data_IF_650323246685
#
_entry.id   IF_650323246685
#
_cell.length_a   1.000
_cell.length_b   1.000
_cell.length_c   1.000
_cell.angle_alpha   90.00
_cell.angle_beta   90.00
_cell.angle_gamma   90.00
#
_symmetry.space_group_name_H-M   'P 1'
#
loop_
_entity.id
_entity.type
_entity.pdbx_description
1 polymer ?
#
# COMPACT_ATOMS: atom_id res chain seq x y z
N UNK A 1 11.58 9.03 8.06
CA UNK A 1 10.91 10.68 8.07
C UNK A 1 11.69 11.46 8.52
N UNK A 2 11.13 12.59 7.48
CA UNK A 2 11.46 14.19 7.86
C UNK A 2 10.29 14.80 9.11
N UNK A 3 11.00 15.75 10.00
CA UNK A 3 10.07 16.31 10.58
C UNK A 3 8.80 16.88 9.87
N UNK A 4 8.64 17.13 8.59
CA UNK A 4 7.40 17.64 8.27
C UNK A 4 6.42 16.19 7.94
N UNK A 5 6.60 15.23 7.70
CA UNK A 5 6.39 13.72 7.66
C UNK A 5 5.66 13.47 8.58
N UNK A 6 6.17 13.87 9.91
CA UNK A 6 5.93 13.78 11.32
C UNK A 6 4.50 14.31 11.52
N UNK A 7 4.72 15.62 11.51
CA UNK A 7 3.65 16.78 11.85
C UNK A 7 2.70 16.26 10.60
N UNK A 8 3.14 16.20 9.15
CA UNK A 8 1.34 15.83 8.87
C UNK A 8 1.27 14.42 9.33
N UNK A 9 1.49 13.59 9.44
CA UNK A 9 1.42 12.05 9.79
C UNK A 9 0.41 12.26 11.38
N UNK A 10 0.94 13.53 12.33
CA UNK A 10 0.09 13.57 13.32
C UNK A 10 -1.08 14.54 13.70
N UNK A 11 -1.31 15.39 12.44
CA UNK A 11 -2.32 16.31 12.39
C UNK A 11 -3.26 15.85 11.21
N UNK A 12 -2.76 14.66 10.30
CA UNK A 12 -3.80 14.38 9.32
C UNK A 12 -3.72 13.05 9.11
N UNK A 13 -4.47 12.24 10.29
CA UNK A 13 -3.59 10.89 10.28
C UNK A 13 -5.11 10.38 9.46
N UNK A 14 -4.87 9.13 8.76
CA UNK A 14 -6.03 8.91 7.91
C UNK A 14 -6.44 9.58 6.06
N UNK A 15 -5.38 10.78 6.64
CA UNK A 15 -5.47 11.34 5.07
C UNK A 15 -4.68 11.53 3.94
N UNK A 16 -3.38 11.00 4.79
CA UNK A 16 -1.69 11.02 4.58
C UNK A 16 -1.23 9.63 4.49
N UNK A 17 -1.13 9.56 2.93
CA UNK A 17 -0.16 7.97 2.54
C UNK A 17 1.24 7.96 2.45
N UNK A 18 1.87 7.15 3.02
CA UNK A 18 3.53 6.81 2.96
C UNK A 18 3.63 6.42 1.81
N UNK A 19 3.70 7.01 0.21
CA UNK A 19 4.25 6.42 -0.80
C UNK A 19 5.54 5.55 -1.11
N UNK A 20 6.26 5.48 0.37
CA UNK A 20 7.11 4.39 -0.19
C UNK A 20 6.98 3.05 0.40
N UNK A 21 5.68 2.90 0.89
CA UNK A 21 5.27 1.85 0.93
C UNK A 21 4.77 1.03 -0.44
N UNK A 22 4.46 1.83 -1.58
CA UNK A 22 4.24 1.12 -2.40
C UNK A 22 4.76 -0.21 -3.14
N UNK A 23 6.03 0.67 -2.66
CA UNK A 23 7.37 -0.96 -2.69
C UNK A 23 7.52 -2.03 -2.19
N UNK A 24 6.73 -1.90 -0.66
CA UNK A 24 6.16 -3.66 -0.44
C UNK A 24 4.64 -4.34 -0.89
N UNK A 25 4.45 -3.62 -1.63
CA UNK A 25 3.23 -4.02 -2.27
C UNK A 25 2.97 -4.57 -3.27
N UNK A 26 3.98 -4.12 -4.67
CA UNK A 26 3.60 -3.81 -5.98
C UNK A 26 4.33 -5.42 -6.24
N UNK A 27 5.51 -5.90 -5.75
CA UNK A 27 5.86 -7.20 -6.46
C UNK A 27 6.10 -7.16 -7.48
N UNK A 28 6.04 -8.14 -8.21
CA UNK A 28 5.49 -8.67 -9.63
C UNK A 28 3.87 -8.47 -10.22
N UNK A 29 3.32 -7.67 -10.17
CA UNK A 29 1.78 -7.60 -10.25
C UNK A 29 1.71 -6.64 -11.47
N UNK A 30 0.80 -6.15 -12.68
CA UNK A 30 0.21 -5.79 -12.76
C UNK A 30 0.06 -4.79 -12.48
N UNK A 31 0.07 -3.73 -11.41
CA UNK A 31 -1.13 -2.99 -11.06
C UNK A 31 -0.21 -1.49 -10.88
N UNK A 32 -1.30 -0.79 -11.72
CA UNK A 32 -1.00 0.73 -11.80
C UNK A 32 -0.69 1.48 -10.58
N UNK A 33 0.55 2.39 -10.16
CA UNK A 33 0.99 2.79 -9.09
C UNK A 33 0.06 3.71 -7.97
N UNK A 34 -1.35 3.98 -8.82
CA UNK A 34 -2.16 4.93 -8.39
C UNK A 34 -3.74 3.90 -7.65
N UNK A 35 -3.24 2.90 -8.28
CA UNK A 35 -4.30 1.61 -7.59
C UNK A 35 -4.13 1.03 -5.97
N UNK A 36 -2.31 0.93 -6.39
CA UNK A 36 -1.39 0.72 -4.78
C UNK A 36 -1.66 1.58 -4.40
N UNK A 37 -1.81 3.04 -4.14
CA UNK A 37 -1.29 4.57 -3.67
C UNK A 37 -3.09 3.96 -3.22
N UNK A 38 -3.61 4.02 -4.03
CA UNK A 38 -5.29 3.74 -3.33
C UNK A 38 -5.58 2.83 -2.15
N UNK A 39 -5.12 1.61 -2.25
CA UNK A 39 -5.32 0.78 -1.48
C UNK A 39 -4.31 1.02 -0.11
N UNK A 40 -3.27 1.17 -0.15
CA UNK A 40 -2.65 1.79 0.88
C UNK A 40 -3.28 3.23 1.40
N UNK A 41 -4.01 3.87 0.90
CA UNK A 41 -4.35 5.02 1.83
C UNK A 41 -5.85 4.04 2.72
N UNK A 42 -6.38 3.22 2.12
CA UNK A 42 -7.50 2.62 2.83
C UNK A 42 -6.89 1.74 3.37
N UNK A 43 -6.03 1.06 3.78
CA UNK A 43 -5.37 0.19 5.05
C UNK A 43 -4.28 0.70 5.38
N UNK A 44 -3.47 2.14 4.98
CA UNK A 44 -2.51 2.21 5.81
C UNK A 44 -1.99 3.87 5.98
N UNK A 45 -2.82 4.31 6.30
CA UNK A 45 -3.38 5.63 6.21
C UNK A 45 -3.19 6.21 8.21
N UNK A 46 -2.04 5.58 8.88
CA UNK A 46 -1.68 5.19 10.13
C UNK A 46 0.05 5.37 9.90
N UNK A 47 0.37 6.05 10.68
CA UNK A 47 2.18 5.96 11.55
C UNK A 47 2.17 4.93 12.40
N UNK A 48 1.36 4.21 13.26
CA UNK A 48 1.75 3.27 13.95
C UNK A 48 2.00 2.02 13.29
N UNK A 49 3.40 1.28 13.33
CA UNK A 49 4.04 0.38 12.79
C UNK A 49 3.42 -0.62 12.70
N UNK A 50 2.49 -1.53 13.46
CA UNK A 50 1.71 -2.64 13.54
C UNK A 50 0.79 -2.52 12.65
N UNK A 51 0.10 -1.13 12.83
CA UNK A 51 -1.06 -0.63 11.88
C UNK A 51 -0.89 -0.80 10.01
N UNK A 52 0.34 -0.50 9.67
CA UNK A 52 1.03 -0.35 9.37
C UNK A 52 1.35 -1.75 8.25
N UNK A 53 1.94 -2.72 9.34
CA UNK A 53 2.24 -3.75 9.04
C UNK A 53 0.62 -4.84 8.65
N UNK A 54 -0.29 -4.89 9.30
CA UNK A 54 -1.63 -5.01 9.14
C UNK A 54 -2.11 -4.83 7.75
N UNK A 55 -2.19 -3.43 7.35
CA UNK A 55 -2.54 -3.00 6.50
C UNK A 55 -2.00 -3.51 5.30
N UNK A 56 -0.61 -3.22 5.39
CA UNK A 56 0.31 -4.11 3.79
C UNK A 56 -0.30 -5.40 3.38
N UNK A 57 -0.40 -5.86 4.64
CA UNK A 57 -0.91 -7.61 4.28
C UNK A 57 -1.99 -7.67 3.90
N UNK A 58 -2.76 -6.95 4.11
CA UNK A 58 -4.36 -6.70 3.62
C UNK A 58 -4.55 -6.59 1.81
N UNK A 59 -3.56 -5.33 1.63
CA UNK A 59 -3.07 -5.03 0.34
C UNK A 59 -2.87 -5.79 -0.29
N UNK A 60 -1.63 -6.94 0.21
CA UNK A 60 -1.06 -8.18 -0.64
C UNK A 60 -2.52 -9.15 -0.67
N UNK A 61 -3.34 -9.18 -0.27
CA UNK A 61 -4.21 -10.50 0.25
C UNK A 61 -5.37 -9.61 -1.24
N UNK A 62 -5.76 -8.38 -1.21
CA UNK A 62 -6.75 -7.94 -2.02
C UNK A 62 -5.83 -7.95 -3.37
N UNK A 63 -4.55 -7.98 -4.14
CA UNK A 63 -3.84 -7.88 -5.17
C UNK A 63 -3.93 -9.51 -5.54
N UNK A 64 -3.10 -10.24 -4.56
CA UNK A 64 -3.22 -11.53 -5.10
C UNK A 64 -4.69 -12.43 -5.15
N UNK A 65 -5.51 -11.99 -4.84
CA UNK A 65 -7.23 -12.93 -5.06
C UNK A 65 -7.45 -11.89 -6.22
N UNK A 66 -7.41 -10.60 -6.70
CA UNK A 66 -7.76 -9.39 -7.77
C UNK A 66 -6.96 -9.24 -9.03
N UNK A 67 -5.81 -10.13 -9.00
CA UNK A 67 -4.83 -9.26 -9.74
C UNK A 67 -3.80 -10.48 -9.80
N UNK A 68 -3.74 -10.59 -11.65
CA UNK A 68 -2.90 -11.71 -12.31
C UNK A 68 -1.50 -11.43 -12.35
N UNK A 69 -0.88 -12.37 -11.72
CA UNK A 69 0.44 -12.00 -11.30
C UNK A 69 1.47 -12.57 -13.33
N UNK A 70 2.28 -11.31 -13.25
CA UNK A 70 3.12 -11.85 -14.36
C UNK A 70 3.22 -12.97 -14.99
N UNK A 71 3.16 -13.99 -13.91
CA UNK A 71 4.01 -15.50 -14.27
C UNK A 71 2.64 -16.61 -14.52
N UNK A 72 1.24 -16.10 -14.24
CA UNK A 72 0.17 -16.20 -14.40
C UNK A 72 -1.08 -15.85 -15.75
N UNK A 73 -0.13 -14.72 -16.58
CA UNK A 73 -0.77 -14.09 -17.01
C UNK A 73 -0.89 -14.69 -18.45
N UNK A 74 -0.35 -15.81 -18.74
CA UNK A 74 -0.24 -16.88 -19.71
C UNK A 74 -0.70 -18.43 -19.92
N UNK A 75 -1.65 -18.44 -18.57
CA UNK A 75 -1.89 -19.50 -18.19
C UNK A 75 -3.84 -19.94 -19.05
N UNK A 76 -4.10 -19.03 -19.57
CA UNK A 76 -5.55 -19.05 -19.95
C UNK A 76 -5.52 -19.19 -21.50
#
# INVERSE_FOLDING_TARGET
MTPLDEKISEHFAGLVVRKDLVKAVKGNAIVPTYVLEYLLGQYCASADPATIETGIESVKQILAKHYVHRNEAGLI
#
